data_IF_781940188141
#
_entry.id   IF_781940188141
#
_cell.length_a   1.000
_cell.length_b   1.000
_cell.length_c   1.000
_cell.angle_alpha   90.00
_cell.angle_beta   90.00
_cell.angle_gamma   90.00
#
_symmetry.space_group_name_H-M   'P 1'
#
loop_
_entity.id
_entity.type
_entity.pdbx_description
1 polymer ?
#
# COMPACT_ATOMS: atom_id res chain seq x y z
N UNK A 1 51.49 -25.77 -28.74
CA UNK A 1 52.11 -24.46 -27.73
C UNK A 1 51.06 -23.16 -27.59
N UNK A 2 50.82 -23.20 -26.84
CA UNK A 2 49.78 -22.73 -25.59
C UNK A 2 49.87 -21.32 -25.71
N UNK A 3 48.76 -21.45 -26.26
CA UNK A 3 48.27 -19.36 -25.84
C UNK A 3 47.38 -19.41 -24.10
N UNK A 4 47.89 -18.61 -23.51
CA UNK A 4 47.69 -18.05 -22.40
C UNK A 4 47.08 -16.66 -22.51
N UNK A 5 45.60 -17.26 -22.35
CA UNK A 5 44.36 -16.05 -22.46
C UNK A 5 44.47 -15.78 -20.83
N UNK A 6 45.21 -14.51 -20.83
CA UNK A 6 45.26 -13.96 -19.30
C UNK A 6 44.13 -13.33 -19.20
N UNK A 7 42.99 -14.05 -18.61
CA UNK A 7 42.08 -13.48 -18.23
C UNK A 7 42.39 -11.64 -16.91
N UNK A 8 42.79 -11.21 -17.39
CA UNK A 8 42.78 -9.96 -16.15
C UNK A 8 41.50 -9.88 -15.30
N UNK A 9 41.23 -10.35 -14.25
CA UNK A 9 39.97 -9.85 -13.52
C UNK A 9 40.37 -8.08 -13.16
N UNK A 10 39.55 -7.15 -13.18
CA UNK A 10 39.54 -5.81 -13.07
C UNK A 10 39.15 -5.93 -11.37
N UNK A 11 39.97 -5.65 -10.42
CA UNK A 11 39.83 -5.10 -9.25
C UNK A 11 39.28 -3.57 -9.25
N UNK A 12 38.20 -3.57 -8.57
CA UNK A 12 37.25 -2.19 -8.63
C UNK A 12 38.49 -1.39 -6.90
N UNK A 13 39.21 -0.58 -7.10
CA UNK A 13 39.21 0.06 -6.20
C UNK A 13 38.48 0.80 -5.53
N UNK A 14 37.22 1.02 -4.64
CA UNK A 14 36.06 1.93 -4.07
C UNK A 14 37.18 2.65 -3.35
N UNK A 15 37.71 3.88 -4.03
CA UNK A 15 39.11 4.66 -3.29
C UNK A 15 37.37 5.73 -2.90
N UNK A 16 36.96 5.99 -1.89
CA UNK A 16 35.73 6.98 -1.25
C UNK A 16 37.43 7.61 -0.48
N UNK A 17 38.03 8.78 -1.16
CA UNK A 17 38.68 9.82 -0.74
C UNK A 17 38.37 10.45 -0.08
N UNK A 18 37.59 10.58 1.36
CA UNK A 18 37.49 11.60 2.40
C UNK A 18 38.16 12.45 3.28
N UNK A 19 38.93 13.40 2.50
CA UNK A 19 39.69 13.97 2.97
C UNK A 19 39.78 14.16 4.80
N UNK A 20 40.45 13.52 5.77
CA UNK A 20 40.79 13.78 6.74
C UNK A 20 39.94 13.96 8.40
N UNK A 21 39.42 12.99 8.83
CA UNK A 21 38.89 13.46 9.76
C UNK A 21 38.35 12.12 10.47
N UNK A 22 39.00 11.11 11.24
CA UNK A 22 38.58 9.61 11.75
C UNK A 22 37.02 9.99 12.32
N UNK A 23 36.46 10.00 10.94
CA UNK A 23 34.22 9.56 11.76
C UNK A 23 34.52 8.06 10.59
N UNK A 24 34.41 7.26 11.52
CA UNK A 24 33.56 5.58 10.29
C UNK A 24 31.85 6.08 9.84
N UNK A 25 31.54 6.88 9.12
CA UNK A 25 30.43 6.99 8.40
C UNK A 25 29.74 5.89 7.93
N UNK A 26 29.53 4.51 9.12
CA UNK A 26 28.51 3.99 8.20
C UNK A 26 27.21 4.02 7.29
N UNK A 27 27.64 3.60 6.22
CA UNK A 27 26.85 3.74 4.94
C UNK A 27 25.17 3.35 5.11
N UNK A 28 24.39 4.26 4.98
CA UNK A 28 22.88 3.45 5.14
C UNK A 28 22.32 2.32 4.58
N UNK A 29 21.91 0.94 5.43
CA UNK A 29 21.54 -0.51 4.53
C UNK A 29 20.49 -0.08 2.89
N UNK A 30 19.54 0.88 3.28
CA UNK A 30 19.01 1.45 2.04
C UNK A 30 20.12 1.99 0.63
N UNK A 31 21.24 2.86 1.06
CA UNK A 31 21.93 3.18 -0.23
C UNK A 31 22.57 1.80 -0.04
N UNK A 32 23.44 0.83 0.34
CA UNK A 32 24.31 -0.36 -0.09
C UNK A 32 23.25 -1.13 -0.96
N UNK A 33 22.01 -1.26 -0.82
CA UNK A 33 21.18 -2.20 -1.69
C UNK A 33 21.10 -1.50 -2.80
N UNK A 34 20.52 -0.24 -3.09
CA UNK A 34 20.98 0.71 -4.48
C UNK A 34 22.38 0.68 -5.17
N UNK A 35 23.17 0.88 -4.51
CA UNK A 35 24.49 0.54 -4.90
C UNK A 35 24.93 -0.81 -5.46
N UNK A 36 24.45 -1.79 -4.29
CA UNK A 36 24.43 -3.46 -4.73
C UNK A 36 23.69 -3.14 -6.52
N UNK A 37 21.86 -2.82 -6.36
CA UNK A 37 21.61 -3.04 -8.00
C UNK A 37 21.99 -2.37 -8.98
N UNK A 38 22.65 -0.73 -8.82
CA UNK A 38 23.06 -0.60 -10.19
C UNK A 38 24.67 -1.24 -10.30
N UNK A 39 25.20 -1.45 -9.43
CA UNK A 39 26.26 -2.75 -9.75
C UNK A 39 25.93 -4.00 -10.74
N UNK A 40 25.20 -4.41 -9.92
CA UNK A 40 24.58 -5.40 -11.15
C UNK A 40 23.84 -5.23 -12.81
N UNK A 41 23.41 -3.90 -12.54
CA UNK A 41 23.06 -3.57 -13.94
C UNK A 41 24.01 -3.41 -14.78
N UNK A 42 25.26 -2.39 -14.53
CA UNK A 42 26.01 -2.26 -15.18
C UNK A 42 27.06 -3.56 -15.57
N UNK A 43 26.96 -4.68 -14.79
CA UNK A 43 27.72 -5.94 -15.12
C UNK A 43 27.02 -6.75 -16.11
N UNK A 44 25.50 -6.27 -16.09
CA UNK A 44 24.72 -6.75 -17.28
C UNK A 44 24.82 -5.97 -18.42
N UNK A 45 25.28 -5.27 -18.33
CA UNK A 45 24.80 -3.84 -19.52
C UNK A 45 26.42 -3.67 -19.87
N UNK A 46 27.53 -4.71 -19.69
CA UNK A 46 28.79 -4.75 -20.04
C UNK A 46 29.31 -3.67 -20.09
N UNK A 47 28.79 -2.60 -19.28
CA UNK A 47 29.48 -1.23 -19.11
C UNK A 47 30.58 -1.16 -18.38
N UNK A 48 32.36 -1.40 -19.26
CA UNK A 48 33.11 -0.92 -18.19
C UNK A 48 33.66 0.57 -17.70
N UNK A 49 33.50 1.05 -16.75
CA UNK A 49 33.89 2.23 -16.01
C UNK A 49 34.29 2.89 -14.47
N UNK A 50 34.47 3.95 -14.23
CA UNK A 50 34.38 4.54 -12.93
C UNK A 50 32.90 5.12 -12.99
N UNK A 51 32.20 5.49 -12.06
CA UNK A 51 30.63 5.90 -11.53
C UNK A 51 31.04 6.84 -10.51
N UNK A 52 31.52 8.43 -10.54
CA UNK A 52 31.47 9.42 -9.01
C UNK A 52 30.18 10.10 -9.15
N UNK A 53 28.92 9.44 -8.10
CA UNK A 53 27.59 10.11 -7.84
C UNK A 53 27.99 11.34 -6.96
N UNK A 54 27.44 12.20 -7.40
CA UNK A 54 27.43 13.49 -6.16
C UNK A 54 26.16 13.91 -6.18
N UNK A 55 25.82 15.30 -5.45
CA UNK A 55 24.52 15.34 -5.09
C UNK A 55 23.77 16.54 -6.24
N UNK A 56 24.95 16.49 -7.38
CA UNK A 56 23.63 17.52 -8.14
C UNK A 56 24.34 17.23 -9.76
N UNK A 57 25.72 15.67 -9.26
CA UNK A 57 25.98 15.34 -10.73
C UNK A 57 26.38 13.70 -10.92
N UNK A 58 26.52 12.95 -11.69
CA UNK A 58 26.36 12.00 -12.05
C UNK A 58 27.77 11.49 -13.02
N UNK A 59 28.84 11.20 -12.74
CA UNK A 59 30.18 11.52 -13.48
C UNK A 59 30.35 10.10 -13.47
N UNK A 60 30.06 9.57 -15.06
CA UNK A 60 30.68 8.33 -15.83
C UNK A 60 31.91 8.38 -16.53
N UNK A 61 33.18 7.86 -16.27
CA UNK A 61 34.31 7.98 -17.00
C UNK A 61 34.90 6.41 -17.35
N UNK A 62 34.76 6.08 -18.43
CA UNK A 62 35.75 5.44 -19.42
C UNK A 62 37.57 5.81 -19.66
N UNK A 63 37.93 4.68 -20.12
CA UNK A 63 39.33 4.77 -20.56
C UNK A 63 39.66 5.96 -21.27
N UNK A 64 38.69 6.46 -22.06
CA UNK A 64 38.79 7.20 -23.45
C UNK A 64 37.96 8.67 -23.18
N UNK A 65 36.89 8.70 -22.24
CA UNK A 65 35.77 9.80 -22.28
C UNK A 65 35.01 10.27 -20.93
N UNK A 66 35.32 11.28 -20.64
CA UNK A 66 34.00 11.38 -19.33
C UNK A 66 32.41 11.94 -19.87
N UNK A 67 31.53 11.53 -19.67
CA UNK A 67 30.09 11.79 -19.73
C UNK A 67 29.77 12.60 -18.23
N UNK A 68 29.09 13.72 -18.64
CA UNK A 68 28.52 14.36 -17.31
C UNK A 68 27.40 14.19 -17.21
N UNK A 69 25.98 13.25 -16.68
CA UNK A 69 24.81 13.28 -16.62
C UNK A 69 24.32 14.25 -15.18
N UNK A 70 23.58 15.37 -15.56
CA UNK A 70 23.10 16.64 -14.86
C UNK A 70 21.94 15.93 -14.08
N UNK A 71 21.96 15.76 -13.25
CA UNK A 71 20.75 15.22 -12.57
C UNK A 71 19.69 16.38 -12.40
N UNK A 72 18.96 16.14 -12.88
CA UNK A 72 17.80 17.42 -12.57
C UNK A 72 17.69 17.46 -11.22
N UNK A 73 17.82 19.21 -10.47
CA UNK A 73 17.76 18.85 -9.25
C UNK A 73 15.57 18.50 -9.02
N UNK A 74 15.58 17.36 -8.67
CA UNK A 74 14.30 17.03 -8.51
C UNK A 74 14.53 17.35 -6.52
N UNK A 75 14.11 18.41 -6.47
CA UNK A 75 13.53 18.79 -5.25
C UNK A 75 12.56 17.78 -4.77
N UNK A 76 12.58 16.52 -3.94
CA UNK A 76 11.84 15.64 -3.78
C UNK A 76 10.72 16.31 -3.30
N UNK A 77 9.52 16.57 -3.88
CA UNK A 77 8.56 17.93 -2.91
C UNK A 77 8.41 16.87 -2.00
N UNK A 78 8.36 18.70 -0.93
CA UNK A 78 8.26 17.51 0.55
C UNK A 78 6.16 17.20 0.48
N UNK A 79 6.59 15.92 1.74
CA UNK A 79 5.02 15.42 1.49
C UNK A 79 4.37 16.26 1.81
N UNK A 80 3.78 17.64 2.69
CA UNK A 80 3.39 18.96 2.48
C UNK A 80 2.92 19.51 0.71
N UNK A 81 4.09 19.80 -0.02
CA UNK A 81 3.85 20.09 -0.91
C UNK A 81 3.15 19.51 -2.11
N UNK A 82 3.10 17.72 -2.27
CA UNK A 82 2.57 16.66 -2.53
C UNK A 82 1.16 17.01 -2.09
N UNK A 83 1.07 17.16 -0.80
CA UNK A 83 -0.76 17.32 -0.58
C UNK A 83 -1.05 18.61 -1.11
N UNK A 84 -0.33 19.69 -0.89
CA UNK A 84 -0.90 20.78 -1.65
C UNK A 84 -1.29 20.83 -2.70
N UNK A 85 -0.65 20.22 -3.81
CA UNK A 85 -0.79 19.96 -5.25
C UNK A 85 -1.69 19.07 -5.28
N UNK A 86 -2.22 18.46 -4.54
CA UNK A 86 -3.08 17.24 -4.63
C UNK A 86 -4.79 17.89 -3.59
N UNK A 87 -4.57 19.18 -3.08
CA UNK A 87 -5.69 19.65 -2.28
C UNK A 87 -6.73 20.02 -2.93
N UNK A 88 -6.91 20.74 -4.36
CA UNK A 88 -7.61 21.41 -5.25
C UNK A 88 -8.82 19.67 -5.26
N UNK A 89 -8.26 18.68 -6.19
CA UNK A 89 -8.75 17.57 -6.76
C UNK A 89 -9.53 16.95 -5.30
N UNK A 90 -8.77 16.85 -4.11
CA UNK A 90 -9.61 16.57 -3.00
C UNK A 90 -10.58 17.15 -2.57
N UNK A 91 -10.85 18.82 -2.76
CA UNK A 91 -11.92 19.69 -2.38
C UNK A 91 -12.53 19.36 -3.67
N UNK A 92 -12.46 19.21 -4.88
CA UNK A 92 -13.30 19.16 -5.78
C UNK A 92 -14.04 17.74 -5.62
N UNK A 93 -13.46 16.59 -5.12
CA UNK A 93 -13.82 15.88 -4.79
C UNK A 93 -15.30 15.33 -4.03
N UNK A 94 -14.67 16.54 -2.75
CA UNK A 94 -15.41 16.39 -1.48
C UNK A 94 -16.75 17.57 -2.35
N UNK A 95 -16.31 18.56 -2.65
CA UNK A 95 -17.57 19.18 -3.26
C UNK A 95 -18.65 18.60 -4.38
N UNK A 96 -17.99 17.70 -5.20
CA UNK A 96 -18.98 16.73 -5.77
C UNK A 96 -19.93 16.02 -5.11
N UNK A 97 -19.27 15.44 -3.97
CA UNK A 97 -20.05 14.39 -3.09
C UNK A 97 -20.89 15.16 -2.54
N UNK A 98 -20.92 16.49 -2.15
CA UNK A 98 -21.84 17.40 -1.28
C UNK A 98 -22.73 17.97 -2.02
N UNK A 99 -22.74 18.73 -3.65
CA UNK A 99 -23.76 18.52 -4.53
C UNK A 99 -24.43 17.89 -5.15
N UNK A 100 -24.08 16.86 -5.31
CA UNK A 100 -24.89 15.16 -5.48
C UNK A 100 -25.59 14.82 -3.81
N UNK A 101 -26.90 14.86 -3.62
CA UNK A 101 -27.89 14.57 -2.55
C UNK A 101 -27.38 13.67 -1.92
N UNK A 102 -26.68 13.38 -0.95
CA UNK A 102 -26.10 12.38 -0.25
C UNK A 102 -26.93 10.88 -0.81
N UNK A 103 -26.31 10.46 -1.72
CA UNK A 103 -26.44 9.14 -2.85
C UNK A 103 -27.34 7.99 -2.55
N UNK A 104 -28.35 7.24 -2.30
CA UNK A 104 -28.98 6.01 -1.55
C UNK A 104 -28.04 4.79 -2.16
N UNK A 105 -26.28 5.48 -3.03
CA UNK A 105 -25.58 4.51 -3.24
C UNK A 105 -24.59 4.30 -2.05
N UNK A 106 -24.39 4.79 -1.02
CA UNK A 106 -23.46 4.38 0.29
C UNK A 106 -23.83 3.17 0.89
N UNK A 107 -25.27 3.09 1.00
CA UNK A 107 -25.79 1.61 1.88
C UNK A 107 -25.85 0.82 1.15
N UNK A 108 -26.41 1.24 -0.61
CA UNK A 108 -25.98 -0.14 -1.38
C UNK A 108 -24.87 -0.45 -2.09
N UNK A 109 -23.84 0.29 -2.13
CA UNK A 109 -22.38 -0.29 -2.06
C UNK A 109 -21.59 -0.90 -0.89
N UNK A 110 -22.66 -0.68 0.40
CA UNK A 110 -22.18 -1.61 1.51
C UNK A 110 -22.77 -2.86 1.33
N UNK A 111 -23.78 -2.95 1.18
CA UNK A 111 -24.76 -4.55 0.68
C UNK A 111 -24.07 -5.00 -0.81
N UNK A 112 -23.81 -4.40 -1.47
CA UNK A 112 -22.97 -5.18 -2.63
C UNK A 112 -21.60 -5.80 -1.99
N UNK A 113 -20.85 -4.83 -1.21
CA UNK A 113 -19.57 -5.70 -1.01
C UNK A 113 -19.82 -6.78 0.46
N UNK A 114 -20.92 -6.64 0.80
CA UNK A 114 -21.26 -7.75 1.64
C UNK A 114 -21.78 -9.33 1.02
N UNK A 115 -22.87 -8.99 -0.13
CA UNK A 115 -22.95 -10.00 -0.80
C UNK A 115 -21.91 -10.78 -1.60
N UNK A 116 -21.31 -9.52 -2.14
CA UNK A 116 -19.86 -10.11 -2.54
C UNK A 116 -19.20 -11.28 -2.09
N UNK A 117 -18.94 -10.57 -0.70
CA UNK A 117 -18.58 -11.02 0.20
C UNK A 117 -18.69 -12.40 0.99
N UNK A 118 -19.75 -12.21 0.58
CA UNK A 118 -20.95 -13.67 1.26
C UNK A 118 -20.61 -15.02 0.00
N UNK A 119 -20.86 -14.72 -1.12
CA UNK A 119 -20.45 -15.33 -1.86
C UNK A 119 -18.85 -15.77 -1.96
N UNK A 120 -17.72 -15.03 -1.82
CA UNK A 120 -16.75 -15.08 -1.86
C UNK A 120 -16.35 -16.42 -0.93
N UNK A 121 -17.35 -15.90 0.47
CA UNK A 121 -16.63 -16.89 1.63
C UNK A 121 -17.42 -18.70 1.22
N UNK A 122 -18.42 -18.12 -0.31
CA UNK A 122 -19.24 -19.79 -0.04
C UNK A 122 -18.16 -20.49 -0.99
N UNK A 123 -17.71 -19.97 -1.58
CA UNK A 123 -16.30 -20.48 -2.38
C UNK A 123 -14.96 -20.61 -1.83
N UNK A 124 -14.99 -20.32 -0.54
CA UNK A 124 -13.83 -20.39 0.16
C UNK A 124 -12.76 -19.37 -0.05
N UNK A 125 -12.75 -18.70 -0.28
CA UNK A 125 -11.65 -17.52 -1.23
C UNK A 125 -11.00 -18.23 -1.97
N UNK A 126 -11.40 -18.88 -2.62
CA UNK A 126 -10.23 -19.69 -3.88
C UNK A 126 -9.68 -19.51 -5.03
N UNK A 127 -8.81 -19.63 -5.17
CA UNK A 127 -8.16 -19.00 -6.51
C UNK A 127 -9.11 -18.81 -8.08
N UNK A 128 -9.96 -19.53 -8.13
CA UNK A 128 -10.60 -19.29 -9.16
C UNK A 128 -12.01 -18.40 -8.95
N UNK A 129 -12.49 -18.11 -7.88
CA UNK A 129 -13.43 -16.86 -7.42
C UNK A 129 -12.28 -15.83 -7.32
N UNK A 130 -10.90 -15.79 -7.11
CA UNK A 130 -10.43 -14.55 -7.14
C UNK A 130 -9.86 -14.23 -8.47
N UNK A 131 -10.03 -15.02 -9.46
CA UNK A 131 -9.80 -14.94 -10.63
C UNK A 131 -11.24 -14.47 -11.42
N UNK A 132 -12.19 -14.81 -10.96
CA UNK A 132 -13.20 -14.56 -11.35
C UNK A 132 -13.45 -12.52 -11.20
N UNK A 133 -13.26 -12.05 -10.08
CA UNK A 133 -13.18 -10.58 -9.27
C UNK A 133 -12.11 -10.04 -10.51
N UNK A 134 -10.88 -10.83 -10.40
CA UNK A 134 -9.80 -10.16 -11.31
C UNK A 134 -10.08 -9.48 -12.86
N UNK A 135 -11.00 -10.90 -13.29
CA UNK A 135 -11.73 -10.54 -14.76
C UNK A 135 -12.92 -9.41 -14.85
N UNK A 136 -13.54 -9.22 -13.90
CA UNK A 136 -14.64 -8.46 -13.94
C UNK A 136 -13.95 -6.81 -13.80
N UNK A 137 -13.02 -7.07 -12.34
CA UNK A 137 -12.68 -5.25 -12.21
C UNK A 137 -10.79 -5.56 -12.54
N UNK A 138 -10.39 -5.50 -13.84
CA UNK A 138 -8.94 -5.95 -13.73
C UNK A 138 -8.16 -4.77 -12.93
N UNK A 139 -8.60 -3.54 -13.02
CA UNK A 139 -7.83 -2.32 -12.53
C UNK A 139 -8.04 -2.40 -10.47
N UNK A 140 -9.38 -2.44 -9.87
CA UNK A 140 -9.25 -2.65 -8.74
C UNK A 140 -9.54 -3.79 -8.12
N UNK A 141 -9.62 -5.33 -8.67
CA UNK A 141 -9.82 -6.18 -8.00
C UNK A 141 -9.83 -6.29 -6.58
N UNK A 142 -8.28 -6.02 -6.23
CA UNK A 142 -7.76 -6.41 -4.90
C UNK A 142 -8.27 -5.33 -3.87
N UNK A 143 -8.54 -4.12 -4.01
CA UNK A 143 -9.76 -3.11 -3.32
C UNK A 143 -10.68 -3.59 -2.87
N UNK A 144 -11.42 -4.24 -4.09
CA UNK A 144 -12.75 -5.12 -4.01
C UNK A 144 -12.76 -6.38 -2.95
N UNK A 145 -11.89 -6.99 -3.10
CA UNK A 145 -11.80 -8.02 -2.68
C UNK A 145 -11.17 -7.51 -1.25
N UNK A 146 -10.35 -6.93 -0.57
CA UNK A 146 -10.45 -6.37 0.94
C UNK A 146 -11.46 -5.51 1.24
N UNK A 147 -12.48 -4.70 0.80
CA UNK A 147 -13.58 -3.89 1.31
C UNK A 147 -14.77 -5.45 1.27
N UNK A 148 -14.99 -6.01 0.47
CA UNK A 148 -15.84 -7.24 -0.09
C UNK A 148 -15.84 -7.80 1.69
N UNK A 149 -14.34 -8.46 1.89
CA UNK A 149 -13.87 -9.43 3.03
C UNK A 149 -14.36 -8.82 4.16
N UNK A 150 -13.68 -7.55 4.30
CA UNK A 150 -14.01 -6.42 5.63
C UNK A 150 -15.47 -6.41 5.85
N UNK A 151 -16.21 -6.14 5.03
CA UNK A 151 -18.01 -5.81 5.29
C UNK A 151 -18.20 -6.91 5.67
N UNK A 152 -17.96 -7.97 4.80
CA UNK A 152 -18.83 -9.19 5.37
C UNK A 152 -18.33 -9.97 6.54
N UNK A 153 -17.03 -10.25 7.04
CA UNK A 153 -16.73 -10.20 8.29
C UNK A 153 -17.19 -9.03 9.27
N UNK A 154 -17.43 -7.67 9.41
CA UNK A 154 -17.82 -6.93 10.17
C UNK A 154 -19.49 -7.14 10.09
N UNK A 155 -20.20 -7.34 9.44
CA UNK A 155 -21.66 -7.62 9.31
C UNK A 155 -22.08 -8.75 9.53
N UNK A 156 -21.09 -9.61 9.06
CA UNK A 156 -21.43 -10.85 10.02
C UNK A 156 -21.54 -10.61 11.71
N UNK A 157 -20.65 -10.63 12.64
CA UNK A 157 -20.87 -10.40 13.47
C UNK A 157 -21.84 -9.51 13.94
N UNK A 158 -22.22 -8.18 13.33
CA UNK A 158 -22.80 -7.13 13.97
C UNK A 158 -24.57 -7.74 13.47
N UNK A 159 -24.48 -8.46 12.23
CA UNK A 159 -25.90 -8.94 11.63
C UNK A 159 -26.03 -7.86 10.79
N UNK A 160 -27.08 -8.56 9.19
CA UNK A 160 -27.27 -7.89 8.13
C UNK A 160 -27.94 -6.26 8.30
N UNK A 161 -28.27 -5.98 9.04
CA UNK A 161 -29.15 -4.68 9.78
C UNK A 161 -28.62 -4.04 10.08
N UNK A 162 -27.14 -4.09 10.62
CA UNK A 162 -26.37 -3.15 10.95
C UNK A 162 -25.67 -2.60 9.45
N UNK A 163 -25.87 -3.14 8.18
CA UNK A 163 -25.92 -2.35 7.38
C UNK A 163 -26.52 -1.15 6.39
N UNK A 164 -27.54 -1.25 7.50
CA UNK A 164 -28.15 -0.27 6.91
C UNK A 164 -28.79 1.14 8.00
N UNK A 165 -28.01 0.64 9.17
CA UNK A 165 -27.97 1.35 10.48
C UNK A 165 -26.76 2.38 10.64
N UNK A 166 -25.56 1.89 10.14
CA UNK A 166 -24.42 2.32 9.93
C UNK A 166 -23.87 3.79 9.03
N UNK A 167 -24.28 4.39 9.14
CA UNK A 167 -23.86 5.26 7.88
C UNK A 167 -22.60 6.23 8.47
N UNK A 168 -21.84 5.47 9.26
CA UNK A 168 -20.74 5.89 9.60
C UNK A 168 -18.96 5.10 9.02
N UNK A 169 -19.34 3.48 8.60
CA UNK A 169 -18.45 3.15 8.07
C UNK A 169 -18.78 3.26 6.50
N UNK A 170 -17.70 3.34 5.41
CA UNK A 170 -17.83 3.37 4.16
C UNK A 170 -16.74 2.44 3.57
N UNK A 171 -17.29 1.90 2.22
CA UNK A 171 -16.14 1.43 1.60
C UNK A 171 -14.69 1.64 1.90
N UNK A 172 -14.56 3.51 1.24
CA UNK A 172 -13.08 3.78 1.46
C UNK A 172 -12.80 3.60 3.08
N UNK A 173 -13.08 3.75 3.80
CA UNK A 173 -12.77 3.40 5.57
C UNK A 173 -12.42 2.25 5.88
N UNK A 174 -13.24 1.02 5.10
CA UNK A 174 -13.00 -0.46 4.94
C UNK A 174 -11.60 -0.50 4.21
N UNK A 175 -11.36 0.11 3.45
CA UNK A 175 -10.19 0.16 2.45
C UNK A 175 -8.77 0.37 3.40
N UNK A 176 -8.97 1.71 3.43
CA UNK A 176 -8.18 1.90 4.20
C UNK A 176 -7.70 1.45 5.98
N UNK A 177 -8.49 1.16 7.11
CA UNK A 177 -8.01 0.76 7.75
C UNK A 177 -6.96 -0.25 7.85
N UNK A 178 -6.38 0.06 8.65
CA UNK A 178 -5.43 -0.98 9.43
C UNK A 178 -5.55 -2.67 9.60
N UNK A 179 -4.99 -3.61 10.17
CA UNK A 179 -5.68 -4.69 9.88
C UNK A 179 -5.79 -5.03 11.87
N UNK A 180 -4.64 -4.30 12.55
CA UNK A 180 -5.23 -3.90 13.88
C UNK A 180 -6.72 -3.40 14.24
N UNK A 181 -6.47 -1.79 14.06
CA UNK A 181 -7.79 -1.06 13.67
C UNK A 181 -9.10 -1.70 13.60
N UNK A 182 -8.95 -2.84 12.29
CA UNK A 182 -9.90 -3.73 11.96
C UNK A 182 -10.44 -4.60 12.94
N UNK A 183 -9.26 -5.27 13.54
CA UNK A 183 -9.50 -6.07 14.50
C UNK A 183 -10.02 -5.57 16.05
N UNK A 184 -9.81 -3.94 16.43
CA UNK A 184 -10.38 -3.41 17.42
C UNK A 184 -12.04 -3.50 16.89
N UNK A 185 -12.36 -3.16 15.96
CA UNK A 185 -13.57 -2.98 15.57
C UNK A 185 -14.33 -4.12 15.36
N UNK A 186 -13.85 -5.11 15.35
CA UNK A 186 -14.73 -6.40 14.98
C UNK A 186 -15.12 -6.75 16.27
N UNK A 187 -14.05 -6.35 17.35
CA UNK A 187 -14.41 -6.88 18.88
C UNK A 187 -15.10 -6.12 19.92
N UNK A 188 -15.27 -4.75 19.16
CA UNK A 188 -16.40 -3.22 19.97
C UNK A 188 -17.56 -4.13 18.82
N UNK A 189 -17.69 -4.45 18.00
CA UNK A 189 -18.83 -4.80 17.05
C UNK A 189 -19.19 -6.09 17.74
N UNK A 190 -18.49 -7.11 17.99
CA UNK A 190 -18.91 -8.35 19.24
C UNK A 190 -19.51 -7.76 20.44
N UNK A 191 -18.77 -6.89 21.20
CA UNK A 191 -19.33 -6.20 22.68
C UNK A 191 -20.48 -5.47 22.33
N UNK A 192 -20.80 -4.70 21.59
CA UNK A 192 -21.82 -4.52 21.20
C UNK A 192 -23.00 -5.32 20.72
N UNK A 193 -23.33 -6.06 20.31
CA UNK A 193 -24.33 -7.34 19.80
C UNK A 193 -24.57 -8.00 21.33
N UNK A 194 -23.58 -7.93 22.19
CA UNK A 194 -23.24 -9.11 23.39
C UNK A 194 -24.43 -7.90 24.25
N UNK A 195 -24.01 -6.77 24.54
CA UNK A 195 -25.22 -5.80 25.27
C UNK A 195 -26.57 -5.92 24.77
N UNK A 196 -26.73 -6.03 23.90
CA UNK A 196 -28.13 -5.56 22.63
C UNK A 196 -29.02 -6.95 23.57
N UNK A 197 -28.01 -8.19 22.99
CA UNK A 197 -28.74 -9.62 23.54
C UNK A 197 -29.09 -9.26 24.85
N UNK A 198 -28.08 -8.98 25.92
CA UNK A 198 -28.16 -9.01 27.74
C UNK A 198 -29.23 -8.25 28.10
N UNK A 199 -29.32 -6.97 26.74
CA UNK A 199 -30.39 -5.98 27.45
C UNK A 199 -32.61 -6.71 26.67
N UNK A 200 -31.99 -6.91 26.22
CA UNK A 200 -33.30 -8.28 25.47
C UNK A 200 -33.86 -9.19 26.35
N UNK A 201 -32.48 -9.51 27.03
CA UNK A 201 -32.85 -11.05 28.08
C UNK A 201 -33.21 -9.93 29.42
N UNK A 202 -32.70 -9.19 29.77
CA UNK A 202 -32.90 -8.14 31.13
C UNK A 202 -34.52 -8.40 30.57
N UNK A 203 -34.80 -7.57 29.73
CA UNK A 203 -36.69 -7.25 29.22
C UNK A 203 -36.99 -8.42 29.76
N UNK A 204 -37.49 -9.63 28.60
CA UNK A 204 -37.79 -10.40 28.84
C UNK A 204 -38.18 -11.23 30.20
N UNK A 205 -37.02 -11.10 31.08
CA UNK A 205 -36.93 -11.85 32.47
C UNK A 205 -38.14 -11.12 32.94
N UNK A 206 -38.38 -9.93 32.69
CA UNK A 206 -39.29 -9.48 33.77
C UNK A 206 -40.69 -9.48 33.37
N UNK A 207 -40.89 -9.95 32.20
CA UNK A 207 -42.05 -9.96 31.36
C UNK A 207 -43.31 -11.33 31.68
N UNK A 208 -41.98 -12.46 32.35
CA UNK A 208 -42.52 -13.23 32.58
C UNK A 208 -42.99 -13.69 34.29
N UNK A 209 -43.09 -12.51 35.08
CA UNK A 209 -43.71 -12.79 36.57
C UNK A 209 -44.79 -12.17 36.34
N UNK A 210 -46.11 -11.69 35.67
CA UNK A 210 -47.28 -12.09 36.26
C UNK A 210 -48.36 -13.09 36.02
#
# INVERSE_FOLDING_TARGET
MDRRVIKKKASFPLFLSFLRGDMSVEIPTQIKKTLAALKSQMEKADLEGTCLVSNNNIIYFTEQQSQVVEVPNLKRESDAQRLHSRMPEFLEDLHQREITPRSPYHISQLSYYYFLGTLMEEKAWNKEARNVVKRLFPHNHSDILIIAQRTHLLYRLQGPSHLFLSQSITPFVLRHLLKEDFATLQTEAQLQVQQEIDEVLALTCFTGAQ
#
